data_IF_479912910587
#
_entry.id   IF_479912910587
#
_cell.length_a   1.000
_cell.length_b   1.000
_cell.length_c   1.000
_cell.angle_alpha   90.00
_cell.angle_beta   90.00
_cell.angle_gamma   90.00
#
_symmetry.space_group_name_H-M   'P 1'
#
loop_
_entity.id
_entity.type
_entity.pdbx_description
1 polymer ?
#
# COMPACT_ATOMS: atom_id res chain seq x y z
N UNK A 1 -1.92 -10.96 20.06
CA UNK A 1 -1.74 -10.24 18.31
C UNK A 1 -0.79 -9.00 18.71
N UNK A 2 0.32 -9.38 18.66
CA UNK A 2 1.73 -8.24 18.64
C UNK A 2 2.05 -7.71 17.20
N UNK A 3 1.29 -7.75 15.91
CA UNK A 3 1.82 -7.79 14.95
C UNK A 3 1.00 -6.81 14.35
N UNK A 4 0.26 -5.72 14.54
CA UNK A 4 -0.25 -4.71 13.91
C UNK A 4 0.53 -3.78 13.89
N UNK A 5 2.28 -3.57 14.23
CA UNK A 5 3.28 -2.40 14.11
C UNK A 5 4.04 -2.14 12.87
N UNK A 6 4.31 -3.51 12.26
CA UNK A 6 5.76 -3.60 10.95
C UNK A 6 4.62 -3.37 9.87
N UNK A 7 3.73 -3.99 9.67
CA UNK A 7 3.45 -4.26 8.07
C UNK A 7 2.42 -2.80 7.32
N UNK A 8 1.70 -2.12 8.36
CA UNK A 8 0.58 -1.13 8.31
C UNK A 8 1.51 0.69 7.91
N UNK A 9 2.67 0.73 8.43
CA UNK A 9 3.57 1.74 8.48
C UNK A 9 3.89 1.78 7.14
N UNK A 10 4.54 0.63 6.60
CA UNK A 10 5.49 0.20 5.31
C UNK A 10 4.50 0.60 3.97
N UNK A 11 3.51 -0.50 4.07
CA UNK A 11 2.55 -0.34 3.02
C UNK A 11 1.85 1.00 3.00
N UNK A 12 1.51 1.73 3.59
CA UNK A 12 0.84 2.83 3.49
C UNK A 12 1.86 4.52 2.94
N UNK A 13 3.38 3.93 3.33
CA UNK A 13 4.25 5.05 3.21
C UNK A 13 5.16 4.84 1.24
N UNK A 14 4.47 3.21 0.83
CA UNK A 14 5.35 3.15 -0.51
C UNK A 14 6.67 2.43 -0.13
N UNK A 15 6.86 2.57 0.91
CA UNK A 15 8.78 1.78 1.53
C UNK A 15 8.41 0.01 1.56
N UNK A 16 9.66 0.02 0.66
CA UNK A 16 9.75 -1.83 0.59
C UNK A 16 11.08 -2.06 1.35
N UNK A 17 10.86 -3.46 1.78
CA UNK A 17 12.40 -4.05 2.38
C UNK A 17 13.23 -4.48 1.99
N UNK A 18 14.49 -4.06 1.82
CA UNK A 18 15.45 -4.79 1.14
C UNK A 18 15.77 -6.12 1.52
N UNK A 19 16.28 -7.20 0.67
CA UNK A 19 16.75 -8.92 0.90
C UNK A 19 17.35 -8.79 2.91
N UNK A 20 18.13 -8.10 2.71
CA UNK A 20 18.64 -7.91 4.36
C UNK A 20 18.08 -7.79 5.06
N UNK A 21 17.40 -6.78 5.25
CA UNK A 21 16.15 -6.48 6.11
C UNK A 21 14.96 -7.97 6.04
N UNK A 22 14.47 -8.23 5.32
CA UNK A 22 13.62 -9.31 5.50
C UNK A 22 14.38 -10.62 6.24
N UNK A 23 15.55 -10.78 5.64
CA UNK A 23 16.67 -12.03 5.95
C UNK A 23 17.00 -11.49 7.77
N UNK A 24 16.79 -10.35 7.98
CA UNK A 24 17.10 -9.90 9.71
C UNK A 24 15.86 -10.56 10.33
N UNK A 25 15.01 -10.30 9.78
CA UNK A 25 13.37 -10.29 10.36
C UNK A 25 12.83 -11.63 10.33
N UNK A 26 13.49 -12.41 9.42
CA UNK A 26 13.11 -13.84 9.37
C UNK A 26 14.04 -14.82 10.39
N UNK A 27 15.35 -14.23 10.29
CA UNK A 27 16.02 -15.08 11.28
C UNK A 27 15.96 -14.52 12.99
N UNK A 28 15.30 -13.76 13.10
CA UNK A 28 14.64 -12.96 14.27
C UNK A 28 13.32 -13.48 14.57
N UNK A 29 12.30 -14.00 13.87
CA UNK A 29 10.90 -14.42 13.89
C UNK A 29 11.55 -15.93 13.82
N UNK A 30 12.48 -16.33 13.48
CA UNK A 30 12.55 -18.08 13.55
C UNK A 30 13.05 -18.43 15.20
N UNK A 31 13.32 -17.40 15.92
CA UNK A 31 14.02 -17.66 17.32
C UNK A 31 12.68 -18.18 18.33
N UNK A 32 11.30 -17.72 17.77
CA UNK A 32 10.02 -17.94 18.93
C UNK A 32 8.78 -18.32 18.05
N UNK A 33 8.53 -19.23 18.92
CA UNK A 33 7.20 -20.27 18.76
C UNK A 33 5.74 -19.86 17.93
N UNK A 34 6.04 -18.71 16.92
CA UNK A 34 4.79 -17.76 16.57
C UNK A 34 3.98 -17.95 15.04
N UNK A 35 3.20 -17.81 14.47
CA UNK A 35 2.78 -17.70 13.25
C UNK A 35 3.29 -16.30 13.13
N UNK A 36 3.85 -16.60 11.78
CA UNK A 36 4.24 -15.30 10.88
C UNK A 36 3.00 -15.31 9.72
N UNK A 37 2.24 -14.01 9.74
CA UNK A 37 1.51 -14.08 8.05
C UNK A 37 2.01 -13.04 7.74
N UNK A 38 2.64 -13.03 6.51
CA UNK A 38 3.27 -11.92 5.55
C UNK A 38 1.83 -11.22 4.75
N UNK A 39 1.81 -10.22 4.88
CA UNK A 39 0.33 -9.78 3.38
C UNK A 39 1.49 -9.11 2.19
N UNK A 40 1.68 -9.80 1.62
CA UNK A 40 2.56 -9.19 -0.21
C UNK A 40 1.49 -9.14 -1.16
N UNK A 41 0.45 -8.70 -0.69
CA UNK A 41 -0.19 -8.17 -1.81
C UNK A 41 -0.04 -6.88 -2.57
N UNK A 42 1.06 -6.08 -2.14
CA UNK A 42 1.97 -5.29 -3.25
C UNK A 42 3.08 -5.95 -3.53
N UNK A 43 3.61 -7.39 -3.67
CA UNK A 43 4.74 -7.82 -4.49
C UNK A 43 5.13 -7.38 -5.57
N UNK A 44 4.05 -7.35 -6.41
CA UNK A 44 4.22 -6.75 -7.85
C UNK A 44 4.61 -5.66 -8.21
N UNK A 45 4.28 -4.48 -7.21
CA UNK A 45 3.76 -3.19 -7.36
C UNK A 45 5.29 -2.54 -6.23
N UNK A 46 6.33 -3.19 -6.80
CA UNK A 46 7.96 -2.55 -6.48
C UNK A 46 8.15 -2.19 -7.41
N UNK A 47 9.09 -0.68 -7.66
CA UNK A 47 9.47 -0.06 -9.13
C UNK A 47 10.66 -0.33 -8.57
N UNK A 48 11.55 -0.50 -7.82
CA UNK A 48 13.40 -0.11 -7.70
C UNK A 48 14.00 -1.55 -7.04
N UNK A 49 13.13 -2.54 -7.88
CA UNK A 49 14.01 -4.16 -7.82
C UNK A 49 12.99 -5.15 -8.27
N UNK A 50 13.37 -6.43 -7.70
CA UNK A 50 12.50 -7.66 -7.19
C UNK A 50 11.85 -7.08 -5.48
N UNK A 51 10.64 -7.67 -5.64
CA UNK A 51 10.43 -8.22 -3.69
C UNK A 51 10.60 -9.46 -3.36
N UNK A 52 11.16 -9.09 -2.60
CA UNK A 52 11.83 -10.23 -1.56
C UNK A 52 10.80 -10.98 -0.44
N UNK A 53 10.57 -12.22 -0.68
CA UNK A 53 9.13 -12.53 -0.85
C UNK A 53 9.77 -13.32 1.11
N UNK A 54 9.26 -13.16 2.14
CA UNK A 54 9.63 -14.11 3.21
C UNK A 54 9.51 -15.92 2.97
N UNK A 55 8.71 -16.37 2.07
CA UNK A 55 8.92 -17.61 1.68
C UNK A 55 9.94 -18.07 0.82
N UNK A 56 11.25 -16.72 0.26
CA UNK A 56 12.26 -17.60 0.05
C UNK A 56 13.28 -18.14 1.71
N UNK A 57 12.61 -18.07 2.87
CA UNK A 57 13.51 -18.43 4.00
C UNK A 57 13.13 -19.01 4.63
N UNK A 58 13.80 -20.72 3.98
CA UNK A 58 13.00 -21.92 4.92
C UNK A 58 13.59 -21.63 6.42
N UNK A 59 13.88 -20.96 6.86
CA UNK A 59 14.03 -21.15 8.36
C UNK A 59 13.25 -20.65 9.29
N UNK A 60 11.31 -19.77 8.36
CA UNK A 60 10.54 -20.11 8.89
C UNK A 60 9.10 -20.33 8.29
N UNK A 61 9.67 -21.64 7.09
CA UNK A 61 8.49 -21.79 6.63
C UNK A 61 7.56 -22.50 6.97
N UNK A 62 7.88 -23.13 8.08
CA UNK A 62 6.89 -24.06 8.89
C UNK A 62 5.58 -23.53 9.81
N UNK A 63 6.18 -22.24 9.81
CA UNK A 63 5.20 -20.83 10.77
C UNK A 63 5.19 -19.83 9.63
N UNK A 64 5.59 -19.79 8.28
CA UNK A 64 4.78 -18.65 7.52
C UNK A 64 3.52 -18.90 6.74
N UNK A 65 2.51 -17.69 6.73
CA UNK A 65 1.47 -17.66 5.97
C UNK A 65 1.11 -16.50 5.31
N UNK A 66 1.61 -16.74 3.72
CA UNK A 66 1.32 -15.57 2.61
C UNK A 66 0.28 -15.12 2.18
N UNK A 67 -0.10 -14.01 2.08
CA UNK A 67 -1.35 -14.11 1.71
C UNK A 67 -0.48 -12.83 0.33
N UNK A 68 -1.38 -13.31 -0.67
CA UNK A 68 -1.49 -13.09 -1.91
C UNK A 68 -2.75 -12.38 -2.31
N UNK A 69 -2.97 -11.71 -3.79
CA UNK A 69 -3.89 -11.60 -4.67
C UNK A 69 -3.41 -10.68 -5.52
N UNK A 70 -4.78 -10.62 -6.91
CA UNK A 70 -5.02 -9.71 -7.80
C UNK A 70 -5.13 -8.50 -7.42
N UNK A 71 -5.86 -8.29 -6.78
CA UNK A 71 -6.13 -7.09 -6.57
C UNK A 71 -5.45 -5.17 -6.39
N UNK A 72 -4.14 -5.95 -6.68
CA UNK A 72 -3.10 -4.82 -6.29
C UNK A 72 -2.35 -4.75 -8.37
N UNK A 73 -2.26 -5.59 -7.98
CA UNK A 73 -1.01 -6.72 -9.26
C UNK A 73 -1.85 -6.16 -10.57
N UNK A 74 -3.00 -6.80 -10.70
CA UNK A 74 -3.88 -6.32 -11.84
C UNK A 74 -5.02 -5.25 -11.64
N UNK A 75 -5.36 -4.57 -10.90
CA UNK A 75 -5.77 -3.82 -10.37
C UNK A 75 -7.32 -3.90 -10.68
N UNK A 76 -7.24 -5.84 -9.80
CA UNK A 76 -9.09 -5.88 -9.81
C UNK A 76 -9.21 -6.59 -8.53
N UNK A 77 -9.53 -5.07 -8.10
CA UNK A 77 -9.64 -5.32 -6.63
C UNK A 77 -10.99 -5.86 -6.40
N UNK A 78 -12.20 -5.34 -7.46
CA UNK A 78 -13.86 -5.79 -7.69
C UNK A 78 -13.96 -6.92 -8.09
N UNK A 79 -12.84 -7.59 -8.22
CA UNK A 79 -12.98 -9.30 -8.11
C UNK A 79 -12.75 -10.45 -7.11
N UNK A 80 -12.88 -9.61 -6.32
CA UNK A 80 -12.57 -9.89 -4.71
C UNK A 80 -12.07 -11.41 -4.55
N UNK A 81 -10.87 -11.53 -5.18
CA UNK A 81 -9.77 -13.17 -4.91
C UNK A 81 -8.65 -12.40 -4.58
N UNK A 82 -8.30 -13.79 -3.25
CA UNK A 82 -6.73 -13.77 -3.26
C UNK A 82 -6.39 -15.40 -2.93
N UNK A 83 -5.69 -15.37 -2.27
CA UNK A 83 -5.00 -16.35 -2.08
C UNK A 83 -4.17 -16.70 -0.47
N UNK A 84 -3.94 -17.89 0.16
CA UNK A 84 -3.58 -18.08 1.36
C UNK A 84 -2.34 -19.23 0.81
N UNK A 85 -0.98 -18.77 1.07
CA UNK A 85 -0.51 -19.92 1.10
C UNK A 85 0.59 -20.15 2.25
N UNK A 86 0.81 -21.66 2.66
CA UNK A 86 1.73 -22.09 3.90
C UNK A 86 2.11 -23.48 4.03
N UNK A 87 1.96 -24.11 5.39
CA UNK A 87 2.36 -25.34 5.93
C UNK A 87 1.22 -26.20 5.77
N UNK A 88 1.20 -27.64 4.71
CA UNK A 88 0.01 -27.79 4.66
C UNK A 88 -1.42 -27.91 5.69
N UNK A 89 -0.63 -28.21 7.20
CA UNK A 89 -1.20 -28.76 8.10
C UNK A 89 -1.90 -27.38 9.00
N UNK A 90 -1.92 -25.91 8.22
CA UNK A 90 -2.51 -25.15 8.93
C UNK A 90 -3.64 -24.69 7.65
N UNK A 91 -3.06 -24.98 6.17
CA UNK A 91 -3.89 -24.76 5.30
C UNK A 91 -5.09 -25.79 5.00
N UNK A 92 -4.93 -26.85 5.54
CA UNK A 92 -5.91 -27.99 6.01
C UNK A 92 -6.93 -27.43 7.02
N UNK A 93 -6.79 -26.39 8.24
CA UNK A 93 -8.13 -26.09 8.95
C UNK A 93 -8.19 -25.05 8.64
N UNK A 94 -7.55 -23.62 7.90
CA UNK A 94 -8.12 -22.74 7.64
C UNK A 94 -8.79 -22.84 6.30
N UNK A 95 -8.71 -23.64 5.43
CA UNK A 95 -9.82 -24.25 4.27
C UNK A 95 -10.88 -24.76 5.18
N UNK A 96 -11.12 -25.72 5.64
CA UNK A 96 -12.01 -25.93 6.70
C UNK A 96 -13.28 -24.90 7.62
N UNK A 97 -12.50 -24.02 8.47
CA UNK A 97 -12.63 -22.81 8.71
C UNK A 97 -13.29 -22.03 7.48
N UNK A 98 -12.84 -21.82 5.86
CA UNK A 98 -12.94 -20.86 5.00
C UNK A 98 -14.34 -21.79 4.83
N UNK A 99 -14.71 -22.90 4.73
CA UNK A 99 -15.95 -23.71 4.15
C UNK A 99 -17.39 -23.12 4.98
N UNK A 100 -17.08 -22.82 6.27
CA UNK A 100 -18.15 -21.81 6.94
C UNK A 100 -18.04 -20.83 6.67
N UNK A 101 -17.41 -20.05 6.72
CA UNK A 101 -17.67 -18.68 6.15
C UNK A 101 -17.80 -17.77 5.11
N UNK A 102 -17.43 -18.33 3.75
CA UNK A 102 -17.79 -18.17 2.55
C UNK A 102 -17.51 -19.33 1.87
N UNK A 103 -18.05 -20.67 1.93
CA UNK A 103 -17.86 -21.88 0.67
C UNK A 103 -16.58 -22.18 -0.05
N UNK A 104 -16.36 -21.10 -1.13
CA UNK A 104 -15.80 -21.09 -2.09
C UNK A 104 -15.43 -19.68 -2.62
N UNK A 105 -14.27 -19.52 -3.36
CA UNK A 105 -14.17 -18.16 -3.87
C UNK A 105 -15.29 -18.47 -5.28
N UNK A 106 -15.58 -16.68 -5.79
CA UNK A 106 -16.53 -16.96 -6.89
C UNK A 106 -15.86 -17.46 -7.86
N UNK A 107 -16.37 -18.13 -8.75
CA UNK A 107 -15.83 -19.64 -9.94
C UNK A 107 -15.73 -18.28 -11.09
N UNK A 108 -16.30 -17.13 -11.77
CA UNK A 108 -15.98 -16.41 -12.62
C UNK A 108 -14.99 -16.07 -12.26
N UNK A 109 -13.91 -15.21 -10.82
CA UNK A 109 -13.22 -14.85 -10.30
C UNK A 109 -12.12 -15.75 -10.28
N UNK A 110 -12.03 -17.15 -9.76
CA UNK A 110 -11.24 -18.02 -10.03
C UNK A 110 -10.11 -18.16 -11.83
N UNK A 111 -10.97 -18.18 -12.93
CA UNK A 111 -10.98 -18.50 -14.22
C UNK A 111 -10.23 -16.90 -14.50
N UNK A 112 -10.68 -15.71 -13.88
CA UNK A 112 -9.87 -14.45 -14.45
C UNK A 112 -8.64 -14.43 -13.35
N UNK A 113 -8.07 -15.27 -12.03
CA UNK A 113 -7.00 -15.30 -11.62
C UNK A 113 -6.32 -16.17 -12.14
N UNK A 114 -6.35 -17.28 -12.49
CA UNK A 114 -5.87 -18.20 -13.20
C UNK A 114 -5.17 -17.57 -14.86
N UNK A 115 -6.16 -16.65 -15.77
CA UNK A 115 -5.70 -15.97 -16.77
C UNK A 115 -4.70 -15.06 -16.83
N UNK A 116 -5.02 -14.11 -15.37
CA UNK A 116 -4.00 -13.27 -14.63
C UNK A 116 -2.41 -14.11 -14.78
N UNK A 117 -2.67 -15.13 -13.87
CA UNK A 117 -1.49 -15.37 -13.31
C UNK A 117 -0.73 -16.64 -14.48
N UNK A 118 -1.07 -16.95 -15.62
CA UNK A 118 -0.64 -17.69 -16.78
C UNK A 118 -0.47 -16.59 -18.08
N UNK A 119 -1.79 -15.39 -18.40
CA UNK A 119 -1.46 -14.86 -19.32
C UNK A 119 -1.35 -13.31 -19.17
N UNK A 120 -1.37 -13.22 -18.22
CA UNK A 120 -1.24 -11.95 -17.87
C UNK A 120 -0.24 -10.92 -16.46
N UNK A 121 1.39 -12.05 -16.68
CA UNK A 121 2.25 -11.28 -16.17
C UNK A 121 2.95 -10.50 -16.14
N UNK A 122 2.59 -9.79 -17.40
CA UNK A 122 3.30 -8.57 -17.82
C UNK A 122 2.68 -7.57 -17.26
N UNK A 123 1.33 -7.29 -17.05
CA UNK A 123 0.82 -6.19 -16.54
C UNK A 123 0.76 -5.38 -15.08
N UNK A 124 1.46 -6.19 -14.47
CA UNK A 124 2.10 -5.20 -13.13
C UNK A 124 3.02 -4.27 -13.62
N UNK A 125 4.16 -4.65 -14.41
CA UNK A 125 5.21 -4.00 -15.03
C UNK A 125 4.26 -2.97 -16.04
N UNK A 126 3.84 -3.03 -16.79
CA UNK A 126 2.85 -2.35 -17.52
C UNK A 126 2.51 -0.72 -16.54
N UNK A 127 1.07 -1.14 -15.40
CA UNK A 127 1.28 -0.31 -14.51
C UNK A 127 1.94 0.61 -13.42
N UNK A 128 3.06 -0.34 -13.66
CA UNK A 128 4.44 0.29 -12.74
C UNK A 128 5.00 1.78 -13.50
N UNK A 129 5.01 1.36 -14.72
CA UNK A 129 5.73 2.32 -16.01
C UNK A 129 4.72 3.30 -15.14
N UNK A 130 3.27 3.44 -15.25
CA UNK A 130 2.11 4.55 -14.87
C UNK A 130 2.50 4.82 -13.32
N UNK A 131 2.89 4.53 -12.71
CA UNK A 131 2.51 4.45 -11.53
C UNK A 131 3.54 5.43 -10.42
N UNK A 132 4.68 5.16 -11.43
CA UNK A 132 6.37 5.79 -11.46
C UNK A 132 6.05 7.36 -11.92
N UNK A 133 5.28 7.58 -13.22
CA UNK A 133 5.17 8.63 -13.62
C UNK A 133 4.38 9.43 -12.77
N UNK A 134 3.19 8.94 -12.70
CA UNK A 134 2.25 9.78 -11.37
C UNK A 134 2.85 9.97 -10.13
N UNK A 135 3.94 9.05 -9.59
CA UNK A 135 4.38 9.24 -7.83
C UNK A 135 6.14 10.44 -8.43
N UNK A 136 6.51 10.29 -9.72
CA UNK A 136 7.11 11.83 -9.82
C UNK A 136 6.78 12.65 -9.73
N UNK A 137 5.74 12.78 -10.79
CA UNK A 137 4.70 14.07 -10.63
C UNK A 137 4.15 15.02 -9.17
N UNK A 138 3.55 13.96 -8.41
CA UNK A 138 3.33 14.53 -6.98
C UNK A 138 4.57 14.73 -5.98
N UNK A 139 6.02 13.76 -6.31
CA UNK A 139 6.50 14.24 -5.21
C UNK A 139 7.30 15.44 -5.99
N UNK A 140 7.14 16.09 -6.71
CA UNK A 140 7.67 17.44 -7.75
C UNK A 140 6.66 18.11 -7.16
N UNK A 141 5.41 18.37 -7.66
CA UNK A 141 3.80 18.98 -7.08
C UNK A 141 4.14 19.36 -5.58
N UNK A 142 3.88 18.38 -4.68
CA UNK A 142 3.83 18.19 -3.30
C UNK A 142 5.11 19.10 -2.69
N UNK A 143 6.24 18.91 -3.14
CA UNK A 143 7.72 19.42 -2.49
C UNK A 143 7.30 21.41 -3.18
N UNK A 144 6.92 21.92 -3.98
CA UNK A 144 6.30 22.81 -4.38
C UNK A 144 5.80 23.78 -3.28
N UNK A 145 4.94 22.70 -3.34
CA UNK A 145 3.10 23.30 -2.06
C UNK A 145 3.86 23.24 -1.14
N UNK A 146 4.80 22.89 -0.40
CA UNK A 146 5.16 23.24 0.94
C UNK A 146 5.34 21.96 1.51
N UNK A 147 5.00 20.51 1.06
CA UNK A 147 4.41 19.22 1.64
C UNK A 147 6.16 18.88 2.10
N UNK A 148 6.18 17.94 3.27
CA UNK A 148 7.39 17.31 3.67
C UNK A 148 7.35 16.04 2.82
N UNK A 149 8.34 14.96 2.59
CA UNK A 149 8.47 14.00 2.08
C UNK A 149 9.60 13.03 2.87
N UNK A 150 9.84 11.91 3.95
CA UNK A 150 10.36 11.51 4.48
C UNK A 150 10.80 10.65 3.70
N UNK A 151 10.37 10.04 2.81
CA UNK A 151 10.96 8.93 1.56
C UNK A 151 10.47 8.99 0.63
N UNK A 152 11.22 8.77 -0.64
CA UNK A 152 10.38 8.08 -2.07
C UNK A 152 10.16 6.92 -1.70
N UNK A 153 8.38 6.75 -2.12
CA UNK A 153 7.94 5.50 -2.38
C UNK A 153 8.50 4.86 -3.35
N UNK A 154 9.16 3.55 -2.82
CA UNK A 154 9.26 2.54 -4.23
C UNK A 154 8.53 1.60 -4.38
N UNK A 155 7.04 1.42 -3.96
CA UNK A 155 6.24 0.82 -4.35
C UNK A 155 4.56 0.91 -4.03
N UNK A 156 3.42 -0.01 -4.08
CA UNK A 156 2.48 0.49 -4.14
C UNK A 156 2.07 1.63 -4.97
N UNK A 157 0.93 2.49 -4.51
CA UNK A 157 0.50 3.96 -5.45
C UNK A 157 -0.15 4.65 -4.30
N UNK A 158 0.38 4.98 -3.11
CA UNK A 158 0.45 5.91 -2.50
C UNK A 158 1.48 6.72 -1.62
N UNK A 159 0.95 8.06 -1.71
CA UNK A 159 2.28 8.91 -1.14
C UNK A 159 1.49 9.25 0.28
N UNK A 160 2.90 9.41 1.10
CA UNK A 160 2.43 10.05 2.32
C UNK A 160 3.60 11.27 3.02
N UNK A 161 2.86 12.30 2.90
CA UNK A 161 3.49 13.61 2.75
C UNK A 161 3.12 14.30 4.36
N UNK A 162 3.85 14.94 5.28
CA UNK A 162 3.98 15.72 6.22
C UNK A 162 3.38 16.91 5.42
N UNK A 163 2.18 16.92 6.57
CA UNK A 163 1.59 18.35 6.33
C UNK A 163 1.90 19.42 7.55
N UNK A 164 2.57 19.65 8.30
CA UNK A 164 2.87 20.38 9.64
C UNK A 164 3.70 21.74 9.36
N UNK A 165 3.78 21.77 7.95
CA UNK A 165 3.76 23.09 7.60
C UNK A 165 2.86 24.14 7.76
N UNK A 166 1.56 23.55 7.81
CA UNK A 166 0.41 23.62 7.71
C UNK A 166 -0.61 23.92 9.05
N UNK A 167 -0.41 22.48 9.56
CA UNK A 167 -1.37 21.91 10.79
C UNK A 167 -0.63 20.85 11.40
N UNK A 168 -1.11 20.50 12.74
CA UNK A 168 -0.24 19.08 12.96
C UNK A 168 -2.40 17.88 13.17
N UNK A 169 -3.16 18.79 12.50
CA UNK A 169 -4.95 18.20 12.68
C UNK A 169 -4.79 17.96 11.22
N UNK A 170 -4.26 16.67 11.26
CA UNK A 170 -4.38 15.96 10.15
C UNK A 170 -5.67 15.61 9.44
N UNK A 171 -6.84 15.05 10.79
CA UNK A 171 -8.38 15.15 10.00
C UNK A 171 -9.07 16.21 10.12
N UNK A 172 -9.07 17.04 10.62
CA UNK A 172 -9.66 18.33 9.82
C UNK A 172 -9.44 18.92 8.41
N UNK A 173 -7.97 19.07 8.85
CA UNK A 173 -7.25 19.34 7.60
C UNK A 173 -7.71 18.31 6.14
N UNK A 174 -7.75 17.15 6.19
CA UNK A 174 -8.63 16.07 5.06
C UNK A 174 -10.22 16.71 4.79
N UNK A 175 -10.75 16.99 6.30
CA UNK A 175 -12.30 17.64 5.95
C UNK A 175 -12.35 18.77 5.09
N UNK A 176 -11.25 19.77 5.89
CA UNK A 176 -11.70 20.92 4.83
C UNK A 176 -11.26 20.84 3.41
N UNK A 177 -9.99 20.42 2.94
CA UNK A 177 -9.73 20.33 2.05
C UNK A 177 -10.97 19.47 0.99
N UNK A 178 -11.79 18.15 1.63
CA UNK A 178 -12.66 17.37 0.74
C UNK A 178 -13.87 18.66 0.86
N UNK A 179 -14.30 19.13 1.24
CA UNK A 179 -15.39 20.37 1.67
C UNK A 179 -14.67 21.81 0.33
N UNK A 180 -13.91 22.23 0.65
CA UNK A 180 -13.88 23.32 0.00
C UNK A 180 -12.87 23.23 -1.35
N UNK A 181 -12.33 21.91 -1.43
CA UNK A 181 -11.32 21.93 -2.85
C UNK A 181 -11.46 20.96 -3.32
N UNK A 182 -12.75 19.54 -3.09
CA UNK A 182 -13.54 18.63 -3.68
C UNK A 182 -12.04 17.43 -3.74
N UNK A 183 -10.98 18.17 -3.11
CA UNK A 183 -10.14 16.33 -3.31
C UNK A 183 -10.02 15.80 -1.43
N UNK A 184 -9.69 14.46 -1.97
CA UNK A 184 -10.07 13.55 -0.98
C UNK A 184 -9.19 12.96 -0.68
N UNK A 185 -8.77 13.01 0.59
CA UNK A 185 -7.45 12.20 1.10
C UNK A 185 -7.34 11.55 2.36
N UNK A 186 -6.40 10.25 2.89
CA UNK A 186 -6.68 9.74 4.41
C UNK A 186 -5.88 10.51 4.95
N UNK A 187 -6.63 11.21 6.39
CA UNK A 187 -6.12 11.17 7.39
C UNK A 187 -4.66 10.52 8.30
N UNK A 188 -3.76 10.58 8.45
CA UNK A 188 -2.81 9.88 8.89
C UNK A 188 -2.85 9.34 10.12
N UNK A 189 -3.60 9.99 11.06
CA UNK A 189 -4.01 9.45 12.10
C UNK A 189 -4.73 8.67 12.03
N UNK A 190 -5.71 8.09 11.16
CA UNK A 190 -6.85 7.13 11.06
C UNK A 190 -5.97 5.55 10.71
N UNK A 191 -4.65 5.70 10.77
CA UNK A 191 -3.86 4.54 10.33
C UNK A 191 -2.90 4.11 11.92
N UNK A 192 -2.27 5.25 12.31
CA UNK A 192 -1.58 5.02 13.79
C UNK A 192 -1.08 6.65 14.30
N UNK A 193 -1.45 6.54 15.48
CA UNK A 193 -0.62 7.48 16.22
C UNK A 193 0.85 8.42 16.04
N UNK A 194 1.48 7.51 14.98
CA UNK A 194 2.80 8.10 14.46
C UNK A 194 2.24 8.84 13.24
N UNK A 195 1.21 8.34 12.61
CA UNK A 195 0.74 9.38 11.35
C UNK A 195 -0.02 10.51 11.39
N UNK A 196 0.16 10.80 12.97
CA UNK A 196 -0.79 12.48 12.87
C UNK A 196 0.30 13.64 12.00
N UNK A 197 -0.45 14.34 11.61
CA UNK A 197 0.44 15.42 11.32
C UNK A 197 1.06 14.98 9.92
N UNK A 198 0.11 14.04 8.84
CA UNK A 198 0.34 13.45 7.66
C UNK A 198 -0.67 12.96 7.25
N UNK A 199 -0.83 12.43 5.60
CA UNK A 199 -2.01 12.40 5.14
C UNK A 199 -1.59 11.64 3.89
N UNK A 200 -2.61 10.62 3.44
CA UNK A 200 -2.15 9.68 2.63
C UNK A 200 -2.93 10.31 1.29
N UNK A 201 -2.35 10.43 -0.20
CA UNK A 201 -2.68 10.70 -1.30
C UNK A 201 -2.70 9.46 -2.33
N UNK A 202 -3.78 8.96 -2.91
CA UNK A 202 -3.38 8.15 -3.94
C UNK A 202 -2.92 8.60 -5.21
N UNK A 203 -2.47 7.89 -5.89
CA UNK A 203 -1.53 8.16 -7.28
C UNK A 203 -2.18 6.80 -8.28
N UNK A 204 -3.20 5.92 -7.77
CA UNK A 204 -3.84 4.94 -9.05
C UNK A 204 -4.85 5.49 -9.58
N UNK A 205 -4.81 7.06 -9.67
CA UNK A 205 -5.89 8.01 -10.68
C UNK A 205 -5.05 8.30 -11.73
N UNK A 206 -5.59 8.13 -13.00
CA UNK A 206 -4.76 9.14 -14.51
C UNK A 206 -4.58 10.18 -14.26
N UNK A 207 -3.26 10.90 -14.91
CA UNK A 207 -2.54 11.83 -14.88
C UNK A 207 -3.30 12.84 -15.25
N UNK A 208 -4.69 13.47 -15.59
CA UNK A 208 -5.46 14.21 -15.99
C UNK A 208 -5.83 14.79 -14.33
N UNK A 209 -6.55 13.85 -13.95
CA UNK A 209 -7.59 13.86 -12.62
C UNK A 209 -6.36 14.19 -11.26
N UNK A 210 -5.50 13.61 -11.32
CA UNK A 210 -4.24 13.80 -10.58
C UNK A 210 -3.40 15.71 -10.34
N UNK A 211 -3.55 15.67 -12.15
CA UNK A 211 -3.04 17.55 -12.17
C UNK A 211 -4.32 18.46 -11.61
N UNK A 212 -5.80 18.00 -12.40
CA UNK A 212 -6.59 19.28 -11.73
C UNK A 212 -6.74 18.52 -10.02
N UNK A 213 -6.55 17.99 -9.03
CA UNK A 213 -6.42 17.34 -7.73
C UNK A 213 -5.30 18.02 -7.37
N UNK A 214 -4.26 18.29 -7.84
CA UNK A 214 -3.10 19.03 -7.21
C UNK A 214 -3.35 20.42 -7.25
N UNK A 215 -3.61 21.09 -8.90
CA UNK A 215 -4.52 22.43 -8.86
C UNK A 215 -5.42 23.09 -7.68
N UNK A 216 -6.68 21.69 -7.77
CA UNK A 216 -7.37 22.31 -7.04
C UNK A 216 -6.68 22.63 -5.32
N UNK A 217 -6.10 21.28 -5.07
CA UNK A 217 -5.21 21.81 -3.56
C UNK A 217 -4.10 22.96 -3.56
N UNK A 218 -3.40 23.14 -4.12
CA UNK A 218 -2.68 24.37 -4.57
C UNK A 218 -3.46 25.77 -4.58
N UNK A 219 -4.87 25.74 -5.17
CA UNK A 219 -5.56 27.15 -4.92
C UNK A 219 -6.38 26.88 -3.61
N UNK A 220 -6.43 26.04 -2.64
CA UNK A 220 -7.08 26.04 -1.65
C UNK A 220 -6.14 26.78 -0.36
N UNK A 221 -4.64 25.73 -0.97
CA UNK A 221 -3.71 26.09 0.22
C UNK A 221 -2.72 27.93 0.08
N UNK A 222 -2.88 28.22 -0.99
CA UNK A 222 -2.83 29.93 -1.23
C UNK A 222 -4.25 30.57 -0.74
N UNK A 223 -5.51 30.36 -0.65
CA UNK A 223 -6.41 30.84 -0.05
C UNK A 223 -6.26 30.65 1.48
N UNK A 224 -6.11 29.65 2.15
CA UNK A 224 -6.55 29.62 3.18
C UNK A 224 -5.11 29.49 4.16
N UNK A 225 -3.59 29.36 3.57
CA UNK A 225 -2.43 29.29 4.18
C UNK A 225 -1.21 30.27 3.89
N UNK A 226 -2.24 31.53 2.73
CA UNK A 226 -1.07 32.45 2.23
C UNK A 226 0.61 33.10 2.76
N UNK A 227 0.35 32.52 3.83
CA UNK A 227 1.59 32.87 4.87
C UNK A 227 2.89 31.80 4.46
N UNK A 228 2.39 30.50 4.00
CA UNK A 228 3.53 29.42 3.35
C UNK A 228 3.90 30.12 1.89
N UNK A 229 3.23 30.86 1.37
CA UNK A 229 3.57 30.82 0.02
C UNK A 229 4.05 32.69 -0.55
N UNK A 230 4.18 33.41 0.91
CA UNK A 230 5.09 34.53 0.92
C UNK A 230 6.59 34.78 0.88
#
# INVERSE_FOLDING_TARGET
CLSRGLGDVYKRQGVTLSQSEVEVIAKTLSDYEIFIISDEIYAENTFNGQHTSFAEFDIIRDQLLLIGGLSKSHSATGIRIGFLMGPEYLIEKLTFMHAYNCICANVPAQHACIAALTKGLEAPQYMNKAYIERRDYLITTLKSLGFELNAKPEGAFYIFPSIKNYTEDDFNFCVDVLEKAHCAMVPGSSFTDIGKGHVRISYAYDMTLLKEGMQRLETYLKTYYPNQFA
#
